data_IF_103971019860
#
_entry.id   IF_103971019860
#
_cell.length_a   1.000
_cell.length_b   1.000
_cell.length_c   1.000
_cell.angle_alpha   90.00
_cell.angle_beta   90.00
_cell.angle_gamma   90.00
#
_symmetry.space_group_name_H-M   'P 1'
#
loop_
_entity.id
_entity.type
_entity.pdbx_description
1 polymer ?
#
# COMPACT_ATOMS: atom_id res chain seq x y z
N UNK A 1 -15.30 7.81 -5.99
CA UNK A 1 -14.09 8.12 -6.83
C UNK A 1 -13.53 6.82 -6.65
N UNK A 2 -13.26 6.27 -8.05
CA UNK A 2 -12.17 4.99 -7.83
C UNK A 2 -10.84 5.35 -8.18
N UNK A 3 -9.86 4.02 -7.54
CA UNK A 3 -8.20 5.06 -7.38
C UNK A 3 -8.22 5.41 -8.80
N UNK A 4 -8.60 4.92 -9.76
CA UNK A 4 -7.88 5.55 -10.91
C UNK A 4 -8.34 7.19 -11.13
N UNK A 5 -9.84 7.40 -10.70
CA UNK A 5 -9.97 8.54 -10.94
C UNK A 5 -9.29 9.57 -9.98
N UNK A 6 -9.47 9.38 -8.39
CA UNK A 6 -8.13 10.35 -7.57
C UNK A 6 -6.70 10.24 -8.13
N UNK A 7 -6.56 9.02 -8.93
CA UNK A 7 -4.78 9.25 -9.60
C UNK A 7 -4.79 10.67 -10.51
N UNK A 8 -5.96 10.53 -10.57
CA UNK A 8 -6.54 11.82 -12.24
C UNK A 8 -5.96 13.39 -11.48
N UNK A 9 -6.13 13.55 -10.27
CA UNK A 9 -6.32 14.43 -9.80
C UNK A 9 -5.02 14.68 -8.49
N UNK A 10 -4.57 13.75 -7.85
CA UNK A 10 -3.65 13.46 -6.91
C UNK A 10 -1.84 14.05 -7.51
N UNK A 11 -1.62 14.76 -6.33
CA UNK A 11 0.03 15.65 -6.90
C UNK A 11 0.68 15.20 -5.74
N UNK A 12 1.83 14.84 -5.99
CA UNK A 12 3.33 14.73 -5.37
C UNK A 12 3.41 15.81 -4.15
N UNK A 13 4.01 15.62 -3.00
CA UNK A 13 4.15 16.61 -2.18
C UNK A 13 3.53 16.93 -1.14
N UNK A 14 4.17 17.61 0.04
CA UNK A 14 3.13 17.69 1.32
C UNK A 14 2.92 16.51 1.88
N UNK A 15 2.50 17.29 3.17
CA UNK A 15 1.65 15.78 3.66
C UNK A 15 0.64 14.79 3.44
N UNK A 16 0.47 13.90 3.49
CA UNK A 16 -0.58 12.94 3.22
C UNK A 16 -1.52 12.06 4.46
N UNK A 17 -2.57 11.77 4.05
CA UNK A 17 -3.28 10.84 5.29
C UNK A 17 -2.40 9.50 5.92
N UNK A 18 -1.82 9.16 5.20
CA UNK A 18 -0.67 7.99 5.25
C UNK A 18 0.05 8.63 6.55
N UNK A 19 1.06 9.54 6.11
CA UNK A 19 1.74 10.36 7.84
C UNK A 19 0.88 10.84 8.32
N UNK A 20 -0.37 11.38 8.43
CA UNK A 20 -0.81 11.28 9.33
C UNK A 20 -1.53 9.85 10.30
N UNK A 21 -1.73 8.94 9.57
CA UNK A 21 -1.98 7.86 10.26
C UNK A 21 -0.81 7.37 11.10
N UNK A 22 0.36 7.14 10.51
CA UNK A 22 1.60 6.83 10.77
C UNK A 22 1.86 7.69 12.27
N UNK A 23 2.18 8.80 12.14
CA UNK A 23 1.59 9.82 13.62
C UNK A 23 0.90 9.68 14.53
N UNK A 24 0.14 8.82 14.79
CA UNK A 24 -1.34 8.27 15.32
C UNK A 24 -2.29 9.83 15.30
N UNK A 25 -2.35 10.63 14.46
CA UNK A 25 -3.09 12.17 14.17
C UNK A 25 -4.28 11.28 13.57
N UNK A 26 -4.99 10.42 12.85
CA UNK A 26 -5.80 9.31 12.29
C UNK A 26 -6.02 7.95 13.23
N UNK A 27 -7.45 7.98 14.18
CA UNK A 27 -7.30 6.80 14.62
C UNK A 27 -7.64 5.69 13.74
N UNK A 28 -6.54 4.51 13.67
CA UNK A 28 -6.47 3.39 12.95
C UNK A 28 -5.96 1.81 13.53
N UNK A 29 -7.01 0.87 13.23
CA UNK A 29 -6.61 -0.28 14.04
C UNK A 29 -5.64 -0.59 12.18
N UNK A 30 -4.55 -1.37 12.97
CA UNK A 30 -3.06 -1.42 12.48
C UNK A 30 -3.03 -3.49 12.22
N UNK A 31 -3.07 -4.12 11.18
CA UNK A 31 -2.78 -5.62 11.12
C UNK A 31 -1.14 -5.70 11.46
N UNK A 32 -0.54 -5.05 11.73
CA UNK A 32 0.87 -4.74 11.54
C UNK A 32 1.66 -3.36 11.61
N UNK A 33 2.14 -3.35 12.97
CA UNK A 33 2.78 -2.05 12.91
C UNK A 33 5.08 -2.45 13.25
N UNK A 34 5.76 -2.33 12.70
CA UNK A 34 7.36 -2.36 13.35
C UNK A 34 7.75 -1.13 13.07
N UNK A 35 8.57 -0.70 12.90
CA UNK A 35 10.02 0.26 13.07
C UNK A 35 10.12 1.11 11.72
N UNK A 36 9.87 0.06 10.82
CA UNK A 36 9.83 0.43 9.50
C UNK A 36 8.59 0.38 8.23
N UNK A 37 7.02 -0.16 8.77
CA UNK A 37 6.31 0.19 8.40
C UNK A 37 4.69 -0.13 9.44
N UNK A 38 4.01 0.00 8.73
CA UNK A 38 2.54 -0.37 9.23
C UNK A 38 2.03 -0.72 8.33
N UNK A 39 0.77 -1.20 8.74
CA UNK A 39 -0.72 -2.35 8.17
C UNK A 39 -1.95 -2.30 8.11
N UNK A 40 -2.77 -1.93 7.16
CA UNK A 40 -4.34 -1.42 7.55
C UNK A 40 -5.15 -2.07 6.40
N UNK A 41 -6.06 -2.52 6.67
CA UNK A 41 -6.91 -2.28 5.90
C UNK A 41 -7.57 -0.59 5.02
N UNK A 42 -7.50 -1.06 3.86
CA UNK A 42 -7.97 -0.41 2.63
C UNK A 42 -9.51 0.14 2.98
N UNK A 43 -10.03 1.17 3.58
CA UNK A 43 -11.33 1.68 3.36
C UNK A 43 -12.47 1.58 2.23
N UNK A 44 -11.21 1.29 1.01
CA UNK A 44 -11.92 1.33 -0.17
C UNK A 44 -11.59 -0.25 -0.89
N UNK A 45 -12.15 -1.07 -0.05
CA UNK A 45 -11.32 -2.42 -0.36
C UNK A 45 -12.32 -3.04 -2.03
N UNK A 46 -11.43 -3.36 -2.90
CA UNK A 46 -11.55 -4.29 -3.99
C UNK A 46 -11.66 -5.40 -3.77
N UNK A 47 -11.19 -5.81 -2.83
CA UNK A 47 -11.85 -7.26 -2.48
C UNK A 47 -11.82 -7.90 -1.00
N UNK A 48 -12.09 -9.34 -0.54
CA UNK A 48 -13.00 -9.31 0.77
C UNK A 48 -11.63 -8.84 1.43
N UNK A 49 -10.20 -9.17 1.12
CA UNK A 49 -9.10 -8.83 1.66
C UNK A 49 -8.06 -8.22 1.00
N UNK A 50 -8.35 -6.85 1.59
CA UNK A 50 -7.45 -5.66 0.82
C UNK A 50 -6.68 -5.01 1.75
N UNK A 51 -5.50 -4.45 1.89
CA UNK A 51 -4.84 -4.05 2.99
C UNK A 51 -3.39 -3.02 2.30
N UNK A 52 -3.18 -2.35 3.45
CA UNK A 52 -2.32 -1.29 2.43
C UNK A 52 -0.59 -1.66 3.69
N UNK A 53 0.37 -2.17 3.26
CA UNK A 53 1.49 -1.78 4.03
C UNK A 53 2.72 -0.61 3.40
N UNK A 54 2.58 0.07 4.02
CA UNK A 54 2.96 1.32 4.24
C UNK A 54 4.19 1.84 5.15
N UNK A 55 5.53 2.23 4.42
CA UNK A 55 6.66 2.75 5.21
C UNK A 55 6.47 3.64 6.02
N UNK A 56 7.36 3.76 7.21
CA UNK A 56 7.41 4.89 7.71
C UNK A 56 8.16 5.88 7.34
N UNK A 57 9.23 5.77 6.50
CA UNK A 57 9.71 6.78 5.21
C UNK A 57 8.77 7.21 4.90
N UNK A 58 8.85 8.64 4.45
CA UNK A 58 7.84 9.23 3.38
C UNK A 58 8.60 8.97 2.01
N UNK A 59 8.48 7.91 1.50
CA UNK A 59 9.22 7.82 -0.19
C UNK A 59 7.85 8.47 -0.87
N UNK A 60 8.16 9.16 -1.84
CA UNK A 60 6.93 9.87 -2.60
C UNK A 60 5.90 8.55 -3.34
N UNK A 61 7.09 7.79 -4.19
CA UNK A 61 6.22 6.77 -4.90
C UNK A 61 8.01 5.72 -5.92
N UNK A 62 7.74 4.66 -6.13
CA UNK A 62 8.40 3.95 -6.61
C UNK A 62 9.82 4.61 -7.10
N UNK A 63 9.29 4.98 -8.33
CA UNK A 63 10.65 5.66 -9.28
C UNK A 63 11.34 6.59 -8.68
N UNK A 64 10.99 7.42 -7.12
CA UNK A 64 11.98 8.20 -6.37
C UNK A 64 12.51 7.40 -5.21
N UNK A 65 12.25 6.08 -5.41
CA UNK A 65 12.82 5.26 -3.91
C UNK A 65 14.33 5.59 -4.93
N UNK A 66 15.56 5.72 -3.37
CA UNK A 66 16.48 5.39 -3.76
C UNK A 66 17.43 3.97 -3.81
N UNK A 67 18.68 3.62 -4.29
CA UNK A 67 19.10 2.56 -3.89
C UNK A 67 19.20 1.92 -2.60
N UNK A 68 19.36 3.41 -1.55
CA UNK A 68 19.59 2.75 -0.01
C UNK A 68 18.11 2.13 0.86
N UNK A 69 17.29 2.39 -0.16
CA UNK A 69 16.12 2.18 0.19
C UNK A 69 15.72 0.65 -0.12
N UNK A 70 16.69 -0.12 -0.13
CA UNK A 70 16.64 -1.59 -0.86
C UNK A 70 15.81 -2.60 0.34
N UNK A 71 16.34 -1.92 1.27
CA UNK A 71 16.16 -2.97 2.51
C UNK A 71 14.87 -2.53 2.87
N UNK A 72 14.48 -1.58 3.18
CA UNK A 72 12.57 -1.01 2.99
C UNK A 72 11.71 -1.54 2.48
N UNK A 73 11.95 -1.77 0.93
CA UNK A 73 11.61 -1.93 -0.27
C UNK A 73 10.94 -3.84 -0.26
N UNK A 74 12.43 -4.29 0.32
CA UNK A 74 12.50 -5.24 0.82
C UNK A 74 11.77 -6.28 1.64
N UNK A 75 11.58 -4.79 3.26
CA UNK A 75 10.74 -5.95 3.98
C UNK A 75 9.33 -5.31 4.21
N UNK A 76 8.87 -3.96 3.12
CA UNK A 76 7.49 -4.11 2.91
C UNK A 76 7.15 -5.56 2.39
N UNK A 77 7.78 -6.23 1.37
CA UNK A 77 7.14 -7.20 0.65
C UNK A 77 7.15 -8.54 1.59
N UNK A 78 8.18 -8.29 2.63
CA UNK A 78 8.14 -9.68 3.37
C UNK A 78 6.58 -9.77 4.30
N UNK A 79 6.55 -8.06 4.91
CA UNK A 79 5.85 -7.89 5.56
C UNK A 79 4.16 -8.29 5.14
N UNK A 80 4.39 -8.08 3.63
CA UNK A 80 2.82 -8.09 3.39
C UNK A 80 2.86 -9.68 2.68
N UNK A 81 3.87 -10.48 2.66
CA UNK A 81 3.19 -12.01 2.45
C UNK A 81 3.23 -12.13 4.13
N UNK A 82 3.53 -11.51 4.92
CA UNK A 82 3.35 -12.56 6.60
C UNK A 82 1.96 -12.19 6.17
N UNK A 83 1.42 -11.19 6.62
CA UNK A 83 0.06 -10.26 6.79
C UNK A 83 -0.55 -11.07 6.22
N UNK A 84 -0.33 -11.60 4.58
CA UNK A 84 -1.35 -12.54 3.81
C UNK A 84 -1.77 -13.26 4.43
N UNK A 85 -0.59 -14.20 5.05
CA UNK A 85 -1.03 -15.50 5.51
C UNK A 85 -1.65 -15.80 6.92
N UNK A 86 -1.45 -14.57 7.79
CA UNK A 86 -2.06 -14.20 9.13
C UNK A 86 -3.51 -14.20 8.49
N UNK A 87 -3.68 -13.27 7.28
CA UNK A 87 -5.13 -13.43 6.93
C UNK A 87 -6.01 -14.59 5.82
N UNK A 88 -5.54 -15.70 6.02
CA UNK A 88 -5.61 -16.58 5.61
C UNK A 88 -5.74 -16.86 3.73
N UNK A 89 -5.05 -15.94 3.53
CA UNK A 89 -4.95 -16.01 2.11
C UNK A 89 -4.29 -16.86 1.37
N UNK A 90 -4.68 -18.57 1.47
CA UNK A 90 -3.77 -19.78 1.34
C UNK A 90 -3.92 -19.85 -0.65
N UNK A 91 -4.94 -19.28 -0.88
CA UNK A 91 -5.33 -19.39 -2.40
C UNK A 91 -4.77 -18.97 -3.38
N UNK A 92 -3.67 -17.73 -3.23
CA UNK A 92 -3.07 -17.16 -3.25
C UNK A 92 -3.64 -15.48 -3.59
N UNK A 93 -2.81 -14.31 -3.88
CA UNK A 93 -3.07 -12.73 -3.21
C UNK A 93 -1.95 -11.73 -4.84
N UNK A 94 -2.69 -11.10 -4.65
CA UNK A 94 -1.81 -9.87 -5.83
C UNK A 94 -1.23 -9.05 -4.76
N UNK A 95 0.06 -8.87 -5.23
CA UNK A 95 0.73 -7.56 -4.55
C UNK A 95 0.95 -6.79 -5.63
N UNK A 96 0.96 -5.66 -5.50
CA UNK A 96 0.35 -4.32 -6.13
C UNK A 96 1.39 -2.93 -5.76
N UNK A 97 1.90 -2.24 -6.45
CA UNK A 97 2.59 -0.98 -6.22
C UNK A 97 1.99 0.39 -7.89
N UNK A 98 1.24 0.94 -7.31
CA UNK A 98 0.75 1.45 -8.15
C UNK A 98 1.82 3.23 -8.14
N UNK A 99 2.22 3.46 -9.55
CA UNK A 99 3.65 4.48 -9.48
C UNK A 99 2.94 5.45 -10.24
N UNK A 100 2.81 6.55 -10.11
CA UNK A 100 2.73 7.78 -11.02
C UNK A 100 0.57 7.64 -10.82
N UNK A 101 0.47 9.12 -12.00
CA UNK A 101 -0.72 8.93 -12.30
C UNK A 101 -1.25 8.01 -13.76
N UNK A 102 -0.17 7.20 -14.18
CA UNK A 102 -0.49 6.01 -15.47
C UNK A 102 -0.77 4.92 -14.59
N UNK A 103 0.13 4.75 -13.81
CA UNK A 103 0.05 4.02 -12.45
C UNK A 103 -1.06 3.42 -11.87
N UNK A 104 -2.31 4.78 -11.54
CA UNK A 104 -3.06 4.79 -10.66
C UNK A 104 -2.55 5.21 -9.09
N UNK A 105 -1.60 6.46 -9.03
CA UNK A 105 -1.31 6.38 -7.59
C UNK A 105 -2.33 7.39 -7.15
N UNK A 106 -2.97 7.02 -5.98
CA UNK A 106 -3.78 7.92 -5.71
C UNK A 106 -3.42 8.98 -4.46
N UNK A 107 -2.86 8.09 -3.35
CA UNK A 107 -1.73 8.93 -2.64
C UNK A 107 -0.39 9.05 -2.54
N UNK A 108 0.78 9.83 -2.38
CA UNK A 108 2.14 9.99 -3.01
C UNK A 108 2.42 10.27 -1.40
N UNK A 109 2.68 8.78 -1.40
CA UNK A 109 3.37 8.14 0.24
C UNK A 109 3.35 6.42 -0.53
N UNK A 110 4.51 5.94 -0.87
CA UNK A 110 4.55 4.89 -1.78
C UNK A 110 3.72 3.85 -0.74
N UNK A 111 3.14 3.15 -0.95
CA UNK A 111 2.30 1.77 -0.72
C UNK A 111 1.79 0.52 -1.50
N UNK A 112 1.49 -0.21 -0.80
CA UNK A 112 1.86 -1.84 -1.33
C UNK A 112 0.39 -2.13 -1.11
N UNK A 113 -0.16 -2.83 -1.87
CA UNK A 113 -1.40 -3.18 -2.03
C UNK A 113 -1.60 -4.76 -2.11
N UNK A 114 -2.20 -5.50 -1.34
CA UNK A 114 -2.22 -6.84 -1.08
C UNK A 114 -3.82 -7.17 -1.45
N UNK A 115 -4.46 -7.83 -2.32
CA UNK A 115 -5.55 -8.23 -2.57
C UNK A 115 -5.91 -9.32 -2.41
N UNK A 116 -7.00 -10.15 -1.86
CA UNK A 116 -6.86 -11.78 -1.93
C UNK A 116 -8.56 -11.72 -1.86
N UNK A 117 -8.54 -13.01 -1.55
CA UNK A 117 -9.95 -14.01 -0.90
C UNK A 117 -10.99 -13.68 -2.29
N UNK A 118 -10.75 -13.64 -3.69
CA UNK A 118 -11.44 -13.58 -4.78
C UNK A 118 -10.49 -14.00 -5.80
N UNK A 119 -10.90 -14.59 -6.87
CA UNK A 119 -10.29 -14.45 -8.36
C UNK A 119 -10.09 -13.25 -8.97
N UNK A 120 -8.63 -12.55 -8.92
CA UNK A 120 -8.69 -11.63 -9.74
C UNK A 120 -7.88 -11.62 -10.93
N UNK A 121 -8.53 -11.07 -12.39
CA UNK A 121 -8.11 -11.04 -13.65
C UNK A 121 -6.83 -10.85 -14.20
N UNK A 122 -7.12 -10.72 -15.06
CA UNK A 122 -5.99 -10.73 -15.81
C UNK A 122 -6.36 -10.25 -17.56
N UNK A 123 -5.79 -8.75 -17.83
CA UNK A 123 -4.47 -8.33 -17.71
C UNK A 123 -4.93 -7.53 -16.11
N UNK A 124 -3.89 -7.29 -15.44
CA UNK A 124 -4.20 -6.39 -14.35
C UNK A 124 -4.46 -5.14 -14.38
N UNK A 125 -4.86 -5.06 -15.59
CA UNK A 125 -5.55 -3.03 -15.36
C UNK A 125 -6.60 -2.68 -16.60
#
# INVERSE_FOLDING_TARGET
MSETDKAQTATPGGDTIFGKIIRGEIPTTFLHKDDVCVVFNDISAQAPVHFLVVPVKPIVRLAEAEDSDKEILGHLLLVAKKVAADQGLTEGYRVIINDGQHGGQSVYHLHVHVLGQRQLGWPPG
#
